data_IF_041593627054
#
_entry.id   IF_041593627054
#
_cell.length_a   1.000
_cell.length_b   1.000
_cell.length_c   1.000
_cell.angle_alpha   90.00
_cell.angle_beta   90.00
_cell.angle_gamma   90.00
#
_symmetry.space_group_name_H-M   'P 1'
#
loop_
_entity.id
_entity.type
_entity.pdbx_description
1 polymer ?
#
# COMPACT_ATOMS: atom_id res chain seq x y z
N UNK A 1 -16.18 -9.90 -7.51
CA UNK A 1 -17.64 -9.36 -7.08
C UNK A 1 -17.98 -9.11 -6.22
N UNK A 2 -17.69 -9.15 -5.14
CA UNK A 2 -17.49 -8.55 -3.59
C UNK A 2 -16.68 -7.44 -3.24
N UNK A 3 -15.60 -7.40 -4.03
CA UNK A 3 -14.35 -6.14 -3.46
C UNK A 3 -15.25 -4.96 -5.20
N UNK A 4 -15.61 -5.06 -5.60
CA UNK A 4 -16.28 -4.29 -6.79
C UNK A 4 -17.31 -3.49 -6.22
N UNK A 5 -18.05 -3.99 -5.53
CA UNK A 5 -19.62 -3.49 -4.73
C UNK A 5 -18.75 -2.73 -3.33
N UNK A 6 -17.70 -3.13 -2.54
CA UNK A 6 -17.54 -2.87 -1.30
C UNK A 6 -15.84 -2.06 -1.20
N UNK A 7 -14.90 -2.03 -2.17
CA UNK A 7 -13.51 -1.50 -2.53
C UNK A 7 -13.56 -0.39 -2.75
N UNK A 8 -14.82 0.35 -3.03
CA UNK A 8 -15.06 2.09 -3.15
C UNK A 8 -14.39 2.71 -2.73
N UNK A 9 -12.87 2.31 -2.26
CA UNK A 9 -11.81 3.57 -1.65
C UNK A 9 -10.40 3.38 -1.87
N UNK A 10 -9.48 4.31 -2.19
CA UNK A 10 -8.54 3.89 -2.55
C UNK A 10 -7.79 2.89 -1.21
N UNK A 11 -6.30 2.40 -1.80
CA UNK A 11 -5.27 1.89 -0.85
C UNK A 11 -6.10 0.49 -0.92
N UNK A 12 -7.08 0.11 -1.70
CA UNK A 12 -6.74 -1.63 -1.37
C UNK A 12 -8.22 -2.15 -0.30
N UNK A 13 -8.40 -0.71 0.67
CA UNK A 13 -9.29 -0.95 1.33
C UNK A 13 -10.85 -1.10 1.05
N UNK A 14 -11.69 -2.27 1.89
CA UNK A 14 -13.14 -2.50 1.44
C UNK A 14 -14.05 -2.13 2.26
N UNK A 15 -13.69 -1.28 3.84
CA UNK A 15 -14.31 -1.29 4.56
C UNK A 15 -15.59 -2.36 5.39
N UNK A 16 -14.26 -2.91 5.92
CA UNK A 16 -14.84 -3.87 6.73
C UNK A 16 -14.17 -3.78 7.91
N UNK A 17 -14.82 -3.95 9.41
CA UNK A 17 -14.30 -4.58 10.06
C UNK A 17 -13.95 -5.85 10.11
N UNK A 18 -14.30 -7.13 10.69
CA UNK A 18 -14.39 -8.31 10.63
C UNK A 18 -15.74 -9.14 8.83
N UNK A 19 -16.71 -8.20 9.23
CA UNK A 19 -17.57 -7.95 8.38
C UNK A 19 -17.74 -7.24 6.69
N UNK A 20 -17.92 -7.45 5.80
CA UNK A 20 -18.20 -6.61 4.64
C UNK A 20 -19.57 -6.25 4.97
N UNK A 21 -19.55 -4.94 4.87
CA UNK A 21 -21.47 -4.30 4.74
C UNK A 21 -21.52 -3.50 3.46
N UNK A 22 -22.82 -3.40 2.82
CA UNK A 22 -23.28 -3.32 2.10
C UNK A 22 -23.47 -1.36 2.10
N UNK A 23 -22.61 -1.01 1.07
CA UNK A 23 -22.83 0.58 0.92
C UNK A 23 -21.59 1.00 1.60
N UNK A 24 -20.36 0.83 2.41
CA UNK A 24 -19.08 0.61 2.70
C UNK A 24 -18.50 1.42 1.95
N UNK A 25 -18.25 2.62 0.88
CA UNK A 25 -17.37 3.55 0.24
C UNK A 25 -17.11 5.00 0.59
N UNK A 26 -17.52 5.08 2.48
CA UNK A 26 -17.35 6.34 2.68
C UNK A 26 -15.92 6.11 2.95
N UNK A 27 -14.72 7.15 2.84
CA UNK A 27 -13.40 6.79 3.10
C UNK A 27 -13.05 7.05 4.42
N UNK A 28 -13.99 7.46 5.39
CA UNK A 28 -14.02 7.38 6.72
C UNK A 28 -13.90 6.07 7.44
N UNK A 29 -14.77 4.72 6.32
CA UNK A 29 -14.94 3.52 7.02
C UNK A 29 -13.33 2.99 7.41
N UNK A 30 -13.89 2.27 8.80
CA UNK A 30 -12.52 1.47 9.12
C UNK A 30 -12.29 0.09 8.36
N UNK A 31 -11.41 0.17 8.49
CA UNK A 31 -10.63 -1.62 7.53
C UNK A 31 -10.03 -1.91 8.31
N UNK A 32 -10.09 -3.20 9.55
CA UNK A 32 -9.52 -3.95 9.89
C UNK A 32 -7.98 -4.47 10.00
N UNK A 33 -6.96 -4.35 10.71
CA UNK A 33 -5.61 -4.62 10.07
C UNK A 33 -5.49 -6.53 9.82
N UNK A 34 -6.14 -7.39 10.51
CA UNK A 34 -6.32 -8.60 9.92
C UNK A 34 -6.94 -8.68 8.97
N UNK A 35 -7.99 -8.27 8.19
CA UNK A 35 -8.45 -7.96 7.11
C UNK A 35 -7.54 -7.50 5.93
N UNK A 36 -6.51 -6.64 5.95
CA UNK A 36 -5.69 -6.75 5.61
C UNK A 36 -4.66 -7.68 4.89
N UNK A 37 -3.76 -8.52 6.04
CA UNK A 37 -3.35 -9.70 6.13
C UNK A 37 -4.22 -10.62 5.12
N UNK A 38 -5.22 -10.80 5.56
CA UNK A 38 -5.76 -12.35 5.26
C UNK A 38 -6.51 -11.88 3.78
N UNK A 39 -6.59 -10.60 3.26
CA UNK A 39 -6.27 -10.00 2.27
C UNK A 39 -5.57 -10.10 0.75
N UNK A 40 -4.20 -10.17 1.97
CA UNK A 40 -2.95 -10.60 1.24
C UNK A 40 -2.49 -12.05 0.66
N UNK A 41 -3.35 -12.82 1.35
CA UNK A 41 -3.21 -14.32 1.71
C UNK A 41 -3.79 -14.85 1.25
N UNK A 42 -5.46 -14.52 0.26
CA UNK A 42 -6.36 -14.32 0.14
C UNK A 42 -5.98 -14.06 -1.54
N UNK A 43 -5.73 -13.19 -1.97
CA UNK A 43 -4.57 -12.86 -3.27
C UNK A 43 -3.68 -13.82 -3.79
N UNK A 44 -2.71 -14.03 -2.94
CA UNK A 44 -1.92 -14.94 -3.31
C UNK A 44 -2.26 -16.76 -3.86
N UNK A 45 -2.99 -17.09 -2.92
CA UNK A 45 -3.58 -18.03 -3.78
C UNK A 45 -4.78 -18.13 -4.05
N UNK A 46 -5.22 -17.12 -4.54
CA UNK A 46 -5.95 -16.78 -6.25
C UNK A 46 -4.78 -16.74 -7.00
N UNK A 47 -3.88 -15.93 -6.83
CA UNK A 47 -2.78 -16.17 -7.91
C UNK A 47 -2.08 -17.25 -8.22
N UNK A 48 -1.79 -18.25 -7.01
CA UNK A 48 -1.38 -19.51 -7.08
C UNK A 48 -2.15 -20.39 -8.41
N UNK A 49 -3.41 -19.97 -7.86
CA UNK A 49 -4.76 -21.11 -8.61
C UNK A 49 -4.97 -20.99 -10.12
N UNK A 50 -5.20 -19.62 -10.09
CA UNK A 50 -5.47 -18.77 -11.73
C UNK A 50 -4.41 -18.32 -12.48
N UNK A 51 -3.11 -18.19 -11.59
CA UNK A 51 -2.07 -16.95 -12.98
C UNK A 51 -2.70 -16.06 -12.92
N UNK A 52 -3.79 -15.71 -12.50
CA UNK A 52 -4.11 -14.01 -13.05
C UNK A 52 -3.39 -13.24 -12.74
N UNK A 53 -2.81 -12.36 -13.44
CA UNK A 53 -1.53 -10.80 -13.02
C UNK A 53 -2.76 -10.09 -12.52
N UNK A 54 -4.28 -9.73 -12.31
CA UNK A 54 -5.21 -8.86 -11.31
C UNK A 54 -4.55 -9.15 -9.53
N UNK A 55 -4.74 -10.53 -9.47
CA UNK A 55 -3.92 -10.85 -7.87
C UNK A 55 -3.16 -10.59 -7.63
N UNK A 56 -2.50 -10.37 -8.28
CA UNK A 56 -0.48 -9.50 -8.04
C UNK A 56 -0.73 -8.33 -7.77
N UNK A 57 -1.38 -7.65 -8.91
CA UNK A 57 -1.90 -6.13 -8.49
C UNK A 57 -2.58 -6.06 -7.50
N UNK A 58 -3.56 -6.46 -7.48
CA UNK A 58 -4.27 -6.49 -6.13
C UNK A 58 -3.81 -6.49 -4.64
N UNK A 59 -2.93 -7.42 -4.65
CA UNK A 59 -2.16 -8.33 -3.58
C UNK A 59 -1.24 -6.31 -2.80
N UNK A 60 -0.59 -6.07 -4.45
CA UNK A 60 0.31 -4.71 -4.09
C UNK A 60 -0.24 -3.53 -3.82
N UNK A 61 -1.75 -3.04 -4.37
CA UNK A 61 -2.48 -2.51 -3.70
C UNK A 61 -2.77 -2.44 -2.44
N UNK A 62 -2.68 -3.39 -1.63
CA UNK A 62 -3.21 -3.46 0.19
C UNK A 62 -1.62 -3.31 1.08
N UNK A 63 -0.77 -4.52 0.29
CA UNK A 63 1.26 -4.42 0.67
C UNK A 63 1.81 -3.03 1.09
N UNK A 64 1.37 -2.63 -0.02
CA UNK A 64 2.14 -0.69 -0.25
C UNK A 64 1.34 0.52 0.37
N UNK A 65 0.20 -0.14 0.76
CA UNK A 65 -0.62 1.19 1.32
C UNK A 65 -1.79 0.79 2.37
N UNK A 66 -2.30 0.08 2.24
CA UNK A 66 -3.09 -0.06 3.61
C UNK A 66 -2.32 -0.60 4.35
N UNK A 67 -1.84 -1.77 4.19
CA UNK A 67 -0.98 -2.36 5.66
C UNK A 67 -0.12 -1.80 6.67
N UNK A 68 1.17 -1.25 5.74
CA UNK A 68 1.93 -0.25 5.99
C UNK A 68 1.58 0.81 7.03
N UNK A 69 0.20 1.58 6.42
CA UNK A 69 -0.52 2.52 7.30
C UNK A 69 -1.11 2.25 8.45
N UNK A 70 -1.44 1.24 8.92
CA UNK A 70 -1.85 0.45 9.98
C UNK A 70 -1.12 0.39 11.25
N UNK A 71 0.20 0.26 10.73
CA UNK A 71 1.54 -0.16 11.56
C UNK A 71 2.29 1.29 12.11
N UNK A 72 2.83 1.04 13.11
CA UNK A 72 3.90 1.49 13.26
C UNK A 72 5.16 1.17 12.94
N UNK A 73 6.12 2.12 12.14
CA UNK A 73 7.00 1.39 11.19
C UNK A 73 7.90 0.50 11.93
N UNK A 74 8.41 0.36 13.19
CA UNK A 74 9.15 -0.34 14.20
C UNK A 74 8.54 -1.68 14.28
N UNK A 75 7.18 -2.03 14.33
CA UNK A 75 5.78 -2.61 14.55
C UNK A 75 5.44 -3.05 15.94
N UNK A 76 5.83 -1.78 16.96
CA UNK A 76 5.49 -2.10 17.99
C UNK A 76 4.27 -1.53 18.31
N UNK A 77 3.73 -1.42 17.56
CA UNK A 77 2.22 -0.27 17.68
C UNK A 77 1.38 -0.40 16.40
N UNK A 78 0.00 -1.06 16.69
CA UNK A 78 -0.90 -0.64 15.42
C UNK A 78 -2.31 -0.36 15.86
N UNK A 79 -2.71 -0.17 14.75
CA UNK A 79 -4.43 0.28 14.73
C UNK A 79 -5.12 -1.18 14.69
N UNK A 80 -6.36 -1.26 15.15
CA UNK A 80 -7.37 -2.31 14.90
C UNK A 80 -7.99 -1.95 13.55
N UNK A 81 -8.69 -0.73 13.44
CA UNK A 81 -9.17 0.05 12.47
C UNK A 81 -8.53 1.24 11.78
N UNK A 82 -8.52 1.23 10.61
CA UNK A 82 -7.66 2.27 9.54
C UNK A 82 -8.23 2.39 8.68
N UNK A 83 -8.59 4.17 8.11
CA UNK A 83 -9.38 4.08 7.09
C UNK A 83 -8.55 5.08 5.83
N UNK A 84 -9.12 5.44 4.53
CA UNK A 84 -8.32 6.32 3.81
C UNK A 84 -8.07 7.67 4.28
N UNK A 85 -8.83 7.82 4.54
CA UNK A 85 -9.10 9.60 5.12
C UNK A 85 -9.35 9.31 6.42
N UNK A 86 -8.13 9.59 7.33
CA UNK A 86 -7.81 9.42 8.84
C UNK A 86 -7.17 10.90 9.29
N UNK A 87 -7.81 11.54 10.09
CA UNK A 87 -6.82 12.92 9.99
C UNK A 87 -6.37 13.05 11.57
N UNK A 88 -7.22 12.36 12.43
CA UNK A 88 -6.43 12.44 13.36
C UNK A 88 -6.57 10.71 14.21
N UNK A 89 -5.63 10.48 15.19
CA UNK A 89 -5.79 9.06 15.83
C UNK A 89 -5.47 9.06 17.01
N UNK A 90 -6.85 9.16 17.46
CA UNK A 90 -6.84 9.11 19.14
C UNK A 90 -7.54 8.31 20.04
N UNK A 91 -7.77 7.91 20.82
CA UNK A 91 -8.25 6.89 21.87
C UNK A 91 -9.95 7.23 22.12
N UNK A 92 -10.75 8.49 21.52
CA UNK A 92 -12.24 8.62 21.37
C UNK A 92 -12.96 7.20 20.95
N UNK A 93 -14.13 7.22 20.98
CA UNK A 93 -14.88 6.37 20.84
C UNK A 93 -15.50 6.33 19.46
N UNK A 94 -15.32 6.09 18.07
CA UNK A 94 -15.86 6.52 16.98
C UNK A 94 -16.66 6.29 16.36
N UNK A 95 -17.45 5.43 17.15
CA UNK A 95 -18.87 5.19 16.92
C UNK A 95 -19.87 6.26 16.83
N UNK A 96 -20.89 6.27 16.04
CA UNK A 96 -21.51 5.43 14.96
C UNK A 96 -21.46 6.00 13.87
N UNK A 97 -19.83 6.39 13.47
CA UNK A 97 -19.49 6.65 11.82
C UNK A 97 -19.03 5.16 11.67
N UNK A 98 -18.68 4.34 12.48
CA UNK A 98 -18.03 2.88 11.71
C UNK A 98 -18.94 2.15 12.54
N UNK A 99 -19.20 0.67 12.55
CA UNK A 99 -19.95 -0.26 13.01
C UNK A 99 -19.02 -0.56 14.40
N UNK A 100 -18.51 0.06 14.75
CA UNK A 100 -17.78 -0.70 15.48
C UNK A 100 -17.58 0.14 16.78
N UNK A 101 -17.07 -0.28 17.85
CA UNK A 101 -17.17 0.78 18.84
C UNK A 101 -15.62 0.91 19.88
N UNK A 102 -15.18 1.44 20.53
CA UNK A 102 -14.13 2.11 21.27
C UNK A 102 -13.15 2.81 20.22
N UNK A 103 -12.13 2.60 20.83
CA UNK A 103 -10.57 4.11 21.06
C UNK A 103 -9.82 3.02 19.61
N UNK A 104 -10.59 2.97 18.55
CA UNK A 104 -9.92 1.65 17.56
C UNK A 104 -8.72 2.31 16.59
N UNK A 105 -8.95 3.69 16.53
CA UNK A 105 -8.09 4.27 15.39
C UNK A 105 -6.64 4.79 16.99
N UNK A 106 -6.52 5.04 17.80
CA UNK A 106 -5.39 4.91 18.30
C UNK A 106 -4.43 4.19 18.53
N UNK A 107 -3.37 4.20 18.10
CA UNK A 107 -1.80 3.13 17.69
C UNK A 107 -1.43 2.67 19.15
N UNK A 108 -2.04 1.54 19.41
CA UNK A 108 -2.12 0.70 20.39
C UNK A 108 -1.56 -0.86 20.11
N UNK A 109 -0.32 -0.99 21.16
CA UNK A 109 0.37 -2.28 20.94
C UNK A 109 -0.94 -3.43 21.17
N UNK A 110 -1.61 -3.44 21.80
CA UNK A 110 -2.98 -4.56 22.45
C UNK A 110 -4.24 -4.32 21.60
N UNK A 111 -4.57 -3.11 20.66
CA UNK A 111 -5.82 -2.99 19.74
C UNK A 111 -6.43 -3.85 19.70
N UNK A 112 -5.73 -5.85 19.52
CA UNK A 112 -7.07 -6.83 19.42
C UNK A 112 -6.25 -7.86 19.21
N UNK A 113 -6.46 -9.20 19.77
CA UNK A 113 -5.44 -9.94 19.96
C UNK A 113 -5.09 -10.79 18.70
N UNK A 114 -6.21 -11.19 17.68
CA UNK A 114 -6.35 -11.25 16.41
C UNK A 114 -5.25 -10.53 15.73
N UNK A 115 -5.09 -8.70 15.67
CA UNK A 115 -4.55 -8.06 14.95
C UNK A 115 -2.99 -7.90 15.21
N UNK A 116 -2.84 -8.60 16.65
CA UNK A 116 -1.67 -8.43 17.41
C UNK A 116 -0.88 -9.42 16.77
N UNK A 117 -1.23 -11.04 16.16
CA UNK A 117 -0.72 -11.97 15.92
C UNK A 117 -0.75 -11.79 14.38
N UNK A 118 -1.72 -11.48 13.49
CA UNK A 118 -1.83 -11.24 12.24
C UNK A 118 -0.89 -10.25 10.95
N UNK A 119 -0.59 -9.26 11.88
CA UNK A 119 -0.22 -8.07 11.12
C UNK A 119 1.30 -8.88 11.28
N UNK A 120 1.98 -9.89 11.65
CA UNK A 120 3.53 -10.14 11.55
C UNK A 120 3.44 -11.01 9.88
N UNK A 121 2.21 -11.22 9.91
CA UNK A 121 2.55 -12.19 8.60
C UNK A 121 2.19 -11.64 7.58
N UNK A 122 2.23 -10.44 7.20
CA UNK A 122 1.84 -9.61 6.10
C UNK A 122 2.49 -9.46 4.80
N UNK A 123 3.85 -8.77 5.84
CA UNK A 123 5.11 -9.13 4.95
C UNK A 123 5.36 -10.49 4.33
N UNK A 124 5.24 -11.67 4.95
CA UNK A 124 6.02 -12.97 5.27
C UNK A 124 4.76 -13.32 3.89
N UNK A 125 3.74 -13.44 3.69
CA UNK A 125 2.80 -13.14 2.51
C UNK A 125 3.25 -12.78 1.32
N UNK A 126 3.37 -11.29 1.42
CA UNK A 126 4.28 -10.77 0.05
C UNK A 126 5.61 -11.64 -0.09
N UNK A 127 6.25 -11.49 0.25
CA UNK A 127 7.49 -12.58 0.15
C UNK A 127 8.14 -14.04 -0.21
N UNK A 128 6.94 -14.99 0.02
CA UNK A 128 7.03 -15.89 0.31
C UNK A 128 6.68 -16.51 -1.21
N UNK A 129 5.94 -15.60 -2.26
CA UNK A 129 5.43 -16.31 -3.27
C UNK A 129 6.17 -15.17 -4.07
N UNK A 130 7.23 -14.39 -4.37
CA UNK A 130 7.32 -13.54 -5.36
C UNK A 130 8.41 -13.77 -6.51
N UNK A 131 8.29 -15.44 -6.47
CA UNK A 131 9.17 -16.26 -7.79
C UNK A 131 8.47 -17.37 -7.95
N UNK A 132 7.36 -17.92 -8.84
CA UNK A 132 6.90 -19.53 -8.42
C UNK A 132 7.39 -19.91 -9.77
N UNK A 133 7.44 -21.33 -9.94
CA UNK A 133 7.53 -22.62 -10.86
C UNK A 133 6.32 -22.51 -11.56
N UNK A 134 6.54 -23.00 -13.02
CA UNK A 134 5.62 -23.05 -14.22
C UNK A 134 5.21 -24.10 -14.44
N UNK A 135 4.30 -24.56 -14.97
CA UNK A 135 3.88 -25.88 -15.59
C UNK A 135 4.42 -26.29 -16.44
N UNK A 136 5.70 -25.59 -17.43
CA UNK A 136 6.15 -26.13 -18.45
C UNK A 136 7.55 -25.71 -18.19
N UNK A 137 7.67 -25.88 -16.56
CA UNK A 137 9.14 -25.86 -16.47
C UNK A 137 10.03 -24.71 -16.24
N UNK A 138 9.58 -24.06 -16.23
CA UNK A 138 9.84 -22.61 -16.45
C UNK A 138 9.97 -21.39 -14.64
N UNK A 139 10.11 -20.44 -15.23
CA UNK A 139 9.62 -19.72 -13.81
C UNK A 139 9.13 -18.19 -13.66
N UNK A 140 8.18 -18.06 -12.91
CA UNK A 140 7.97 -16.60 -12.95
C UNK A 140 8.01 -15.61 -11.68
N UNK A 141 8.19 -14.58 -12.48
CA UNK A 141 8.42 -13.06 -11.17
C UNK A 141 7.53 -12.41 -11.23
N UNK A 142 6.42 -12.79 -10.17
CA UNK A 142 4.72 -12.62 -10.06
C UNK A 142 4.67 -11.32 -9.20
N UNK A 143 5.70 -10.95 -7.89
CA UNK A 143 6.13 -10.15 -7.09
C UNK A 143 6.95 -9.63 -7.15
N UNK A 144 7.15 -8.26 -6.98
CA UNK A 144 8.82 -7.77 -7.09
C UNK A 144 9.35 -7.13 -5.30
N UNK A 145 10.39 -7.90 -5.59
CA UNK A 145 11.10 -7.23 -3.86
C UNK A 145 12.34 -7.94 -4.66
N UNK A 146 13.23 -7.24 -3.28
CA UNK A 146 14.85 -8.15 -3.40
C UNK A 146 15.15 -9.59 -2.49
N UNK A 147 15.20 -10.53 -3.17
CA UNK A 147 15.04 -11.89 -2.95
C UNK A 147 16.18 -12.59 -3.53
N UNK A 148 16.45 -14.06 -3.24
CA UNK A 148 17.26 -15.17 -3.89
C UNK A 148 16.30 -16.08 -3.86
N UNK A 149 15.90 -16.92 -4.78
CA UNK A 149 15.19 -18.24 -4.95
C UNK A 149 16.25 -18.59 -5.40
N UNK A 150 16.11 -20.00 -5.21
CA UNK A 150 16.58 -21.34 -6.04
C UNK A 150 15.05 -22.29 -6.47
N UNK A 151 15.21 -22.53 -7.67
CA UNK A 151 14.32 -22.97 -8.49
C UNK A 151 14.91 -24.28 -9.46
N UNK A 152 13.46 -25.19 -9.57
CA UNK A 152 14.62 -26.08 -10.65
C UNK A 152 13.40 -25.67 -11.95
N UNK A 153 14.20 -25.81 -13.07
CA UNK A 153 13.85 -25.49 -14.70
C UNK A 153 14.58 -26.41 -15.50
N UNK A 154 13.52 -26.45 -16.69
CA UNK A 154 13.86 -27.19 -17.88
C UNK A 154 13.77 -28.97 -17.65
N UNK A 155 14.92 -29.37 -17.72
CA UNK A 155 14.85 -30.42 -17.35
C UNK A 155 15.47 -31.32 -15.64
N UNK A 156 14.73 -30.06 -15.27
CA UNK A 156 15.17 -30.52 -13.58
C UNK A 156 16.55 -29.62 -13.30
N UNK A 157 17.15 -28.77 -13.78
CA UNK A 157 18.32 -28.46 -13.76
C UNK A 157 18.24 -27.07 -12.23
N UNK A 158 19.16 -26.85 -11.32
CA UNK A 158 18.82 -26.18 -10.35
C UNK A 158 19.47 -24.57 -10.63
N UNK A 159 18.39 -23.83 -10.54
CA UNK A 159 19.10 -22.58 -10.83
C UNK A 159 18.86 -21.73 -9.49
N UNK A 160 19.58 -20.20 -9.63
CA UNK A 160 19.63 -19.34 -8.46
C UNK A 160 18.55 -18.49 -9.00
N UNK A 161 17.65 -17.91 -9.14
CA UNK A 161 17.44 -16.35 -9.35
C UNK A 161 17.72 -15.51 -8.42
N UNK A 162 17.83 -14.69 -8.36
CA UNK A 162 18.31 -13.32 -7.36
C UNK A 162 17.83 -11.99 -8.04
N UNK A 163 16.96 -11.61 -7.68
CA UNK A 163 16.43 -10.23 -7.42
C UNK A 163 16.82 -8.80 -7.14
N UNK A 164 16.78 -7.69 -7.68
CA UNK A 164 17.37 -6.71 -6.97
C UNK A 164 16.04 -5.57 -7.46
N UNK A 165 15.93 -4.94 -6.44
CA UNK A 165 15.30 -3.33 -6.32
C UNK A 165 15.02 -2.75 -5.63
N UNK A 166 14.39 -1.66 -5.62
CA UNK A 166 13.92 -1.06 -4.39
C UNK A 166 12.43 -0.52 -4.59
N UNK A 167 11.45 -1.26 -5.43
CA UNK A 167 10.07 -1.46 -5.85
C UNK A 167 9.38 -1.50 -4.69
N UNK A 168 8.50 -0.40 -4.25
CA UNK A 168 7.37 0.03 -5.49
C UNK A 168 7.90 1.47 -5.21
N UNK A 169 9.33 1.76 -4.98
CA UNK A 169 9.49 3.62 -4.85
C UNK A 169 10.94 3.44 -6.50
N UNK A 170 11.63 2.17 -6.99
CA UNK A 170 11.67 2.59 -8.14
C UNK A 170 11.40 1.85 -9.00
N UNK A 171 11.30 2.37 -10.42
CA UNK A 171 10.53 1.46 -11.60
C UNK A 171 11.42 0.24 -12.12
N UNK A 172 12.98 -0.03 -11.38
CA UNK A 172 13.74 -1.10 -12.96
C UNK A 172 13.77 -2.44 -11.12
N UNK A 173 13.65 -3.34 -11.98
CA UNK A 173 13.95 -4.28 -11.34
C UNK A 173 14.96 -5.27 -12.04
N UNK A 174 16.30 -5.68 -11.41
CA UNK A 174 17.32 -6.58 -11.86
C UNK A 174 17.25 -7.97 -11.25
N UNK A 175 17.43 -9.18 -12.47
CA UNK A 175 17.52 -10.19 -12.22
C UNK A 175 18.42 -11.16 -12.35
N UNK A 176 19.52 -11.67 -12.05
CA UNK A 176 20.66 -12.58 -12.17
C UNK A 176 20.26 -14.04 -12.10
N UNK A 177 20.54 -14.84 -12.93
CA UNK A 177 20.71 -15.96 -13.09
C UNK A 177 21.97 -16.65 -12.89
N UNK A 178 22.20 -17.62 -11.43
CA UNK A 178 22.97 -18.19 -11.47
C UNK A 178 22.56 -19.56 -11.76
N UNK A 179 23.43 -20.59 -12.35
CA UNK A 179 23.51 -21.81 -12.85
C UNK A 179 24.77 -22.51 -13.43
N UNK A 180 25.11 -24.07 -12.87
CA UNK A 180 26.20 -24.73 -13.14
C UNK A 180 26.26 -25.07 -14.65
N UNK A 181 25.19 -25.34 -15.27
CA UNK A 181 25.37 -25.90 -16.46
C UNK A 181 24.23 -24.80 -17.49
N UNK A 182 24.49 -24.56 -18.89
CA UNK A 182 23.41 -23.66 -19.78
C UNK A 182 21.87 -24.72 -19.41
N UNK A 183 20.90 -24.03 -19.57
CA UNK A 183 19.40 -24.45 -19.17
C UNK A 183 18.07 -23.98 -19.96
N UNK A 184 17.94 -24.28 -20.97
CA UNK A 184 16.66 -23.74 -21.69
C UNK A 184 15.79 -24.02 -20.58
N UNK A 185 14.39 -22.64 -20.40
CA UNK A 185 13.64 -22.82 -19.64
C UNK A 185 12.70 -21.35 -20.22
N UNK A 186 11.32 -21.24 -20.00
CA UNK A 186 10.36 -20.09 -20.16
C UNK A 186 11.31 -19.12 -18.52
N UNK A 187 11.16 -18.18 -18.57
CA UNK A 187 11.05 -16.92 -17.63
C UNK A 187 9.99 -15.61 -17.91
N UNK A 188 8.76 -15.90 -16.86
CA UNK A 188 8.06 -15.12 -16.96
C UNK A 188 8.01 -13.83 -16.32
N UNK A 189 7.67 -12.63 -16.72
CA UNK A 189 8.03 -11.36 -15.97
C UNK A 189 6.30 -10.93 -16.04
N UNK A 190 5.77 -10.54 -14.85
CA UNK A 190 4.78 -10.09 -14.93
C UNK A 190 4.97 -8.56 -14.88
N UNK A 191 3.86 -8.27 -16.11
CA UNK A 191 3.79 -6.72 -16.60
C UNK A 191 2.37 -6.04 -15.65
N UNK A 192 2.73 -5.63 -14.78
CA UNK A 192 1.55 -4.76 -13.82
C UNK A 192 0.55 -3.93 -14.81
N UNK A 193 -0.57 -4.20 -14.51
CA UNK A 193 -2.02 -3.26 -14.93
C UNK A 193 -1.55 -1.81 -15.29
N UNK A 194 -1.31 -1.16 -14.14
CA UNK A 194 -1.19 0.64 -14.40
C UNK A 194 0.54 0.05 -15.14
N UNK A 195 1.53 -0.23 -15.27
CA UNK A 195 2.14 -0.07 -16.37
C UNK A 195 2.28 -0.17 -18.20
N UNK A 196 1.89 1.14 -18.85
CA UNK A 196 1.94 1.05 -20.35
C UNK A 196 2.84 0.87 -20.82
N UNK A 197 4.00 1.34 -20.47
CA UNK A 197 5.60 1.12 -21.20
C UNK A 197 6.58 0.45 -20.72
N UNK A 198 6.26 -0.75 -20.24
CA UNK A 198 7.55 -1.89 -20.29
C UNK A 198 8.44 -1.75 -20.69
N UNK A 199 9.34 -2.23 -20.12
CA UNK A 199 10.76 -2.52 -21.40
C UNK A 199 11.88 -3.28 -20.71
N UNK A 200 12.18 -4.88 -21.63
CA UNK A 200 13.05 -5.63 -20.75
C UNK A 200 14.42 -5.67 -21.62
N UNK A 201 15.57 -5.52 -21.07
CA UNK A 201 17.06 -5.87 -21.48
C UNK A 201 17.58 -7.17 -20.83
N UNK A 202 18.17 -7.80 -22.06
CA UNK A 202 18.85 -9.19 -21.32
C UNK A 202 20.21 -8.50 -21.74
N UNK A 203 21.26 -8.87 -21.12
CA UNK A 203 22.34 -8.68 -21.26
C UNK A 203 22.89 -7.25 -21.98
N UNK A 204 21.98 -6.16 -21.40
CA UNK A 204 21.77 -4.97 -21.64
C UNK A 204 21.56 -4.59 -23.15
N UNK A 205 21.01 -5.70 -24.05
CA UNK A 205 20.25 -5.98 -25.34
C UNK A 205 18.60 -5.41 -24.64
N UNK A 206 18.20 -4.98 -25.41
CA UNK A 206 16.32 -4.23 -25.47
C UNK A 206 15.98 -5.65 -26.55
N UNK A 207 14.94 -6.39 -25.53
CA UNK A 207 13.71 -7.06 -26.12
C UNK A 207 12.64 -6.87 -26.71
N UNK A 208 11.98 -7.14 -27.62
CA UNK A 208 11.38 -6.89 -28.74
C UNK A 208 9.92 -8.26 -28.41
N UNK A 209 10.16 -8.33 -27.12
CA UNK A 209 8.94 -9.26 -26.27
C UNK A 209 7.61 -8.69 -26.05
N UNK A 210 6.60 -8.81 -25.93
CA UNK A 210 5.16 -8.23 -26.14
C UNK A 210 4.84 -8.25 -24.60
N UNK A 211 5.15 -6.77 -24.09
CA UNK A 211 4.88 -6.43 -22.89
C UNK A 211 3.49 -5.68 -22.66
N UNK A 212 2.53 -6.20 -22.60
CA UNK A 212 1.08 -5.76 -22.09
C UNK A 212 0.54 -5.57 -20.79
N UNK A 213 0.34 -4.52 -20.26
CA UNK A 213 -0.46 -4.62 -19.28
C UNK A 213 -0.97 -5.23 -18.41
N UNK A 214 -1.28 -5.56 -17.36
CA UNK A 214 -1.69 -7.21 -16.83
C UNK A 214 -1.77 -8.38 -17.86
N UNK A 215 -0.32 -8.77 -17.99
CA UNK A 215 0.07 -9.93 -18.70
C UNK A 215 1.07 -10.34 -18.08
N UNK A 216 1.88 -11.37 -18.59
CA UNK A 216 2.90 -11.79 -18.43
C UNK A 216 3.88 -11.46 -19.89
N UNK A 217 5.16 -11.43 -19.43
CA UNK A 217 5.61 -11.24 -21.02
C UNK A 217 6.60 -12.56 -20.35
N UNK A 218 6.79 -13.42 -21.59
CA UNK A 218 7.38 -14.86 -21.50
C UNK A 218 8.89 -14.56 -22.42
N UNK A 219 10.06 -14.89 -21.95
CA UNK A 219 11.10 -15.23 -22.34
C UNK A 219 11.83 -16.07 -22.45
N UNK A 220 11.86 -17.00 -23.90
CA UNK A 220 11.96 -18.22 -23.82
C UNK A 220 13.61 -18.69 -24.54
N UNK A 221 14.67 -19.24 -23.72
CA UNK A 221 15.56 -19.28 -24.29
C UNK A 221 16.53 -20.22 -23.72
N UNK A 222 17.65 -20.56 -24.33
CA UNK A 222 18.49 -21.28 -23.01
C UNK A 222 19.97 -19.96 -22.24
N UNK A 223 19.18 -19.87 -21.12
CA UNK A 223 20.02 -19.24 -20.39
C UNK A 223 21.59 -19.46 -19.54
N UNK A 224 22.34 -19.12 -19.29
CA UNK A 224 23.85 -19.38 -19.01
C UNK A 224 24.04 -18.35 -17.19
N UNK A 225 24.69 -18.87 -16.36
CA UNK A 225 24.97 -18.29 -15.49
C UNK A 225 25.77 -16.92 -15.42
N UNK A 226 25.32 -16.12 -14.56
CA UNK A 226 25.24 -14.78 -15.03
C UNK A 226 24.55 -13.72 -15.89
N UNK A 227 23.57 -14.57 -16.79
CA UNK A 227 22.71 -13.68 -17.69
C UNK A 227 22.13 -12.77 -16.81
N UNK A 228 21.88 -11.62 -17.29
CA UNK A 228 20.61 -10.29 -16.65
C UNK A 228 19.64 -10.27 -17.30
N UNK A 229 18.44 -9.87 -16.52
CA UNK A 229 17.11 -9.71 -16.64
C UNK A 229 17.53 -8.44 -16.49
N UNK A 230 16.92 -7.03 -16.88
CA UNK A 230 16.41 -5.90 -16.43
C UNK A 230 14.82 -5.54 -16.78
N UNK A 231 14.20 -5.29 -15.80
CA UNK A 231 12.76 -5.10 -16.10
C UNK A 231 12.66 -3.87 -15.55
N UNK A 232 12.33 -2.81 -16.60
CA UNK A 232 11.54 -1.65 -16.27
C UNK A 232 9.99 -1.28 -16.55
N UNK A 233 9.64 -0.82 -15.36
CA UNK A 233 8.03 -0.48 -15.54
C UNK A 233 7.99 0.59 -14.94
N UNK A 234 8.02 1.98 -15.95
CA UNK A 234 8.19 2.85 -16.04
C UNK A 234 6.69 3.69 -15.07
N UNK A 235 6.89 4.29 -14.22
CA UNK A 235 5.41 4.78 -13.30
C UNK A 235 5.33 6.20 -13.98
N UNK A 236 4.07 6.43 -13.86
CA UNK A 236 3.17 8.07 -13.91
C UNK A 236 2.34 7.86 -13.00
N UNK A 237 2.02 9.19 -12.41
CA UNK A 237 1.02 9.43 -11.96
C UNK A 237 -0.64 9.25 -12.50
N UNK A 238 -1.39 9.00 -11.81
CA UNK A 238 -2.62 9.20 -12.48
C UNK A 238 -3.91 9.09 -11.40
N UNK A 239 -5.21 10.27 -11.76
CA UNK A 239 -6.04 10.29 -10.92
C UNK A 239 -7.32 9.44 -11.18
N UNK A 240 -7.51 8.74 -10.20
CA UNK A 240 -8.61 7.75 -10.08
C UNK A 240 -9.53 8.66 -9.58
N UNK A 241 -11.27 8.39 -9.94
CA UNK A 241 -12.61 8.79 -9.65
C UNK A 241 -13.26 7.79 -9.22
N UNK A 242 -13.89 7.91 -7.86
CA UNK A 242 -14.75 7.30 -7.23
C UNK A 242 -15.74 7.61 -7.22
N UNK A 243 -16.57 7.14 -8.19
CA UNK A 243 -17.78 7.88 -8.24
C UNK A 243 -19.15 7.91 -7.04
N UNK A 244 -19.07 6.88 -6.63
CA UNK A 244 -19.66 6.15 -5.33
C UNK A 244 -19.38 6.95 -4.02
N UNK A 245 -18.58 7.48 -4.51
CA UNK A 245 -18.02 8.26 -2.88
C UNK A 245 -17.97 9.84 -3.36
N UNK A 246 -19.35 10.44 -4.14
CA UNK A 246 -19.17 11.89 -4.04
C UNK A 246 -17.92 12.36 -5.55
N UNK A 247 -18.17 11.47 -6.03
CA UNK A 247 -17.29 11.52 -7.54
C UNK A 247 -15.42 12.43 -6.88
N UNK A 248 -15.32 12.04 -5.86
CA UNK A 248 -13.78 11.99 -5.29
C UNK A 248 -12.79 11.35 -6.26
N UNK A 249 -11.23 12.11 -5.90
CA UNK A 249 -10.56 11.46 -6.72
C UNK A 249 -9.40 10.87 -5.46
N UNK A 250 -9.00 9.87 -5.82
CA UNK A 250 -7.53 9.51 -5.28
C UNK A 250 -6.37 9.57 -6.44
N UNK A 251 -5.00 9.71 -6.17
CA UNK A 251 -3.83 9.74 -7.19
C UNK A 251 -3.28 9.16 -6.48
N UNK A 252 -2.70 7.96 -8.16
CA UNK A 252 -1.76 6.80 -7.96
C UNK A 252 -0.44 7.51 -8.41
N UNK A 253 0.37 6.48 -8.13
CA UNK A 253 1.55 5.99 -8.78
C UNK A 253 2.44 4.89 -9.11
N UNK A 254 2.11 4.17 -10.11
CA UNK A 254 2.44 2.86 -10.03
C UNK A 254 1.57 1.97 -9.09
N UNK A 255 2.02 1.01 -8.18
CA UNK A 255 0.99 0.34 -6.98
C UNK A 255 0.93 1.49 -6.10
N UNK A 256 1.33 2.44 -6.13
CA UNK A 256 1.28 3.19 -4.55
C UNK A 256 0.07 4.31 -4.79
N UNK A 257 -0.53 4.56 -3.65
CA UNK A 257 -1.78 5.29 -3.58
C UNK A 257 -1.12 6.88 -3.04
N UNK A 258 -1.20 7.32 -3.08
CA UNK A 258 -1.15 8.58 -2.73
C UNK A 258 -1.92 9.48 -1.45
N UNK A 259 -1.24 9.91 -0.56
CA UNK A 259 -2.22 10.56 0.50
C UNK A 259 -1.59 11.98 0.84
N UNK A 260 -2.28 13.10 1.31
CA UNK A 260 -1.68 14.62 2.06
C UNK A 260 -1.38 13.80 3.17
N UNK A 261 0.47 14.77 2.84
CA UNK A 261 0.79 14.42 4.11
C UNK A 261 0.81 15.82 5.03
N UNK A 262 0.04 14.98 6.27
CA UNK A 262 0.15 15.42 7.48
C UNK A 262 0.87 15.81 8.28
N UNK A 263 0.93 17.12 8.59
CA UNK A 263 2.70 17.04 10.12
C UNK A 263 1.76 16.22 11.09
N UNK A 264 2.60 15.19 11.55
CA UNK A 264 2.01 14.66 13.09
C UNK A 264 2.11 14.63 14.39
N UNK A 265 1.86 15.06 15.38
CA UNK A 265 2.32 15.44 16.46
C UNK A 265 2.16 13.95 17.32
N UNK A 266 2.99 12.99 18.06
CA UNK A 266 2.94 11.74 18.76
C UNK A 266 2.96 12.38 20.27
N UNK A 267 1.48 11.79 20.68
CA UNK A 267 1.72 11.89 22.26
C UNK A 267 1.54 10.41 22.89
N UNK A 268 2.30 10.61 23.72
CA UNK A 268 2.40 9.20 24.09
C UNK A 268 1.80 8.95 24.92
N UNK A 269 0.79 7.86 25.28
CA UNK A 269 -0.40 7.48 26.34
C UNK A 269 0.08 6.32 27.43
N UNK A 270 0.09 6.10 28.32
CA UNK A 270 -0.32 4.84 29.37
C UNK A 270 -0.81 3.52 28.70
N UNK A 271 0.26 2.46 28.08
CA UNK A 271 0.02 1.78 27.58
C UNK A 271 -0.45 0.98 28.40
N UNK A 272 -0.65 0.55 29.32
CA UNK A 272 -1.25 0.01 30.58
C UNK A 272 -2.96 0.21 30.51
N UNK A 273 -2.90 1.09 30.03
CA UNK A 273 -4.45 1.88 30.38
C UNK A 273 -5.14 2.11 29.12
N UNK A 274 -4.48 1.74 27.93
CA UNK A 274 -4.93 2.09 26.93
C UNK A 274 -5.56 0.82 25.97
N UNK A 275 -5.53 -0.30 26.81
CA UNK A 275 -5.71 -2.17 26.32
C UNK A 275 -7.04 -1.81 26.24
N UNK A 276 -7.77 -2.07 25.02
CA UNK A 276 -9.32 -2.27 24.96
C UNK A 276 -9.74 -3.45 24.77
N UNK A 277 -10.66 -3.65 25.66
CA UNK A 277 -11.93 -5.22 25.09
C UNK A 277 -11.06 -6.06 25.92
N UNK A 278 -10.87 -7.09 25.10
CA UNK A 278 -9.82 -8.78 25.21
C UNK A 278 -8.79 -8.02 25.24
N UNK A 279 -8.10 -7.50 24.56
CA UNK A 279 -6.92 -6.91 25.13
C UNK A 279 -6.84 -6.29 26.36
N UNK A 280 -5.52 -7.47 26.83
CA UNK A 280 -4.93 -7.06 28.27
C UNK A 280 -3.51 -6.65 28.27
N UNK A 281 -3.62 -5.62 29.10
CA UNK A 281 -1.54 -5.35 29.41
C UNK A 281 -1.44 -6.78 29.39
N UNK A 282 -0.06 -7.79 29.42
CA UNK A 282 0.21 -8.44 29.68
C UNK A 282 1.20 -8.23 31.33
N UNK A 283 0.91 -9.16 32.41
CA UNK A 283 1.82 -9.12 33.54
C UNK A 283 3.22 -8.83 33.44
N UNK A 284 3.62 -8.32 33.97
CA UNK A 284 5.37 -8.07 33.50
C UNK A 284 6.56 -7.87 32.12
N UNK A 285 5.20 -7.49 31.38
CA UNK A 285 5.91 -6.69 30.20
C UNK A 285 5.80 -5.30 30.20
N UNK A 286 7.15 -5.17 29.74
CA UNK A 286 7.81 -3.25 29.63
C UNK A 286 6.95 -2.47 28.84
N UNK A 287 6.63 -1.66 29.75
CA UNK A 287 5.38 -0.71 29.04
C UNK A 287 6.11 0.50 28.17
N UNK A 288 7.57 0.69 29.00
CA UNK A 288 8.19 2.12 28.12
C UNK A 288 8.62 0.75 26.52
N UNK A 289 8.69 -0.20 26.13
CA UNK A 289 9.28 -1.16 24.99
C UNK A 289 8.14 -1.14 24.48
N UNK A 290 6.41 -0.80 24.44
CA UNK A 290 5.47 -1.02 24.08
C UNK A 290 4.86 0.24 24.28
N UNK A 291 5.13 1.24 23.53
CA UNK A 291 4.12 2.75 23.42
C UNK A 291 2.89 2.56 22.52
N UNK A 292 2.22 3.81 23.08
CA UNK A 292 1.02 4.16 22.76
C UNK A 292 1.03 4.87 22.24
N UNK A 293 0.39 5.55 21.10
CA UNK A 293 0.31 6.87 20.87
C UNK A 293 -1.27 7.24 20.54
N UNK A 294 -1.45 8.25 20.68
CA UNK A 294 -2.44 9.57 20.20
C UNK A 294 -2.00 10.31 18.82
N UNK A 295 -2.01 10.39 17.69
CA UNK A 295 -1.41 11.37 16.72
C UNK A 295 -2.43 12.15 16.26
N UNK A 296 -1.59 13.57 16.27
CA UNK A 296 -2.77 14.74 15.89
C UNK A 296 -2.13 15.91 14.98
N UNK A 297 -2.89 16.15 14.57
CA UNK A 297 -2.66 16.84 12.74
C UNK A 297 -1.61 18.25 13.73
N UNK A 298 -0.75 18.38 13.24
CA UNK A 298 0.48 19.92 13.10
C UNK A 298 0.14 20.32 12.14
N UNK A 299 -0.59 20.10 11.39
CA UNK A 299 -0.81 21.03 9.45
C UNK A 299 -2.09 20.87 9.32
N UNK A 300 -2.93 21.67 8.78
CA UNK A 300 -3.93 21.21 7.89
C UNK A 300 -4.37 20.55 7.30
N UNK A 301 -5.13 19.60 7.24
CA UNK A 301 -5.60 18.64 6.57
C UNK A 301 -7.10 18.49 5.25
N UNK A 302 -7.56 19.32 5.35
CA UNK A 302 -8.83 19.78 4.76
C UNK A 302 -9.06 20.28 3.36
N UNK A 303 -8.09 19.80 2.51
CA UNK A 303 -8.08 20.42 0.89
C UNK A 303 -8.52 19.84 0.16
N UNK A 304 -9.36 20.45 -0.93
CA UNK A 304 -9.73 19.52 -2.02
C UNK A 304 -8.48 19.93 -2.87
N UNK A 305 -8.29 18.20 -3.90
CA UNK A 305 -7.55 18.37 -4.68
C UNK A 305 -7.36 19.67 -6.44
N UNK A 306 -6.86 20.19 -7.02
CA UNK A 306 -7.04 20.88 -7.74
C UNK A 306 -6.46 19.72 -8.98
N UNK A 307 -6.99 18.90 -10.02
CA UNK A 307 -6.60 17.70 -10.45
C UNK A 307 -5.79 18.12 -11.77
N UNK A 308 -6.34 19.53 -12.44
CA UNK A 308 -5.63 19.85 -13.89
C UNK A 308 -4.46 20.38 -13.86
N UNK A 309 -4.04 20.83 -12.30
CA UNK A 309 -2.80 21.22 -11.94
C UNK A 309 -1.89 20.04 -11.86
N UNK A 310 -0.28 20.42 -12.60
CA UNK A 310 0.36 19.26 -12.58
C UNK A 310 1.01 19.02 -11.16
N UNK A 311 1.06 17.52 -11.40
CA UNK A 311 1.60 16.93 -9.91
C UNK A 311 2.92 16.58 -10.30
N UNK A 312 4.31 16.74 -9.60
CA UNK A 312 5.26 16.95 -9.47
C UNK A 312 6.16 16.12 -8.57
N UNK A 313 6.41 14.83 -9.38
CA UNK A 313 7.88 14.12 -8.25
C UNK A 313 9.17 14.63 -7.96
N UNK A 314 9.33 14.38 -6.56
CA UNK A 314 10.39 14.78 -6.34
C UNK A 314 10.81 13.81 -5.14
N UNK A 315 12.40 12.93 -5.57
CA UNK A 315 12.84 12.36 -4.79
C UNK A 315 13.75 12.51 -3.90
N UNK A 316 13.95 11.91 -2.82
CA UNK A 316 14.85 11.78 -1.67
C UNK A 316 15.77 10.43 -1.95
N UNK A 317 16.98 10.70 -0.90
CA UNK A 317 17.51 9.32 -0.98
C UNK A 317 17.20 8.31 -0.40
N UNK A 318 17.12 6.91 -0.59
CA UNK A 318 16.79 5.77 -0.01
C UNK A 318 16.75 5.79 1.56
N UNK A 319 16.42 5.98 1.93
CA UNK A 319 16.66 5.29 3.66
C UNK A 319 17.72 4.82 4.05
N UNK A 320 18.37 4.68 4.89
CA UNK A 320 19.72 3.94 5.40
C UNK A 320 19.41 2.75 6.40
N UNK A 321 18.04 2.92 6.91
CA UNK A 321 17.70 1.99 7.32
C UNK A 321 17.03 1.15 6.63
N UNK A 322 16.73 1.05 5.58
CA UNK A 322 15.90 0.23 4.56
C UNK A 322 14.46 0.68 5.01
N UNK A 323 13.98 1.54 5.64
CA UNK A 323 12.29 1.56 5.97
C UNK A 323 11.75 2.84 5.19
N UNK A 324 11.32 2.57 4.21
CA UNK A 324 10.80 3.53 3.25
C UNK A 324 9.17 4.27 3.58
N UNK A 325 8.66 3.68 4.53
CA UNK A 325 7.37 3.50 5.43
C UNK A 325 6.99 4.69 6.42
N UNK A 326 7.56 5.81 6.28
CA UNK A 326 7.69 7.11 7.20
C UNK A 326 7.86 8.56 6.58
N UNK A 327 7.22 9.28 7.17
CA UNK A 327 6.97 10.96 6.62
C UNK A 327 8.76 11.41 6.74
N UNK A 328 9.04 10.76 7.64
CA UNK A 328 11.05 10.96 7.19
C UNK A 328 11.68 10.82 6.40
N UNK A 329 11.62 8.99 6.30
CA UNK A 329 12.74 8.24 5.68
C UNK A 329 12.10 8.05 4.16
N UNK A 330 10.62 8.43 3.24
CA UNK A 330 10.17 8.18 2.35
C UNK A 330 10.62 8.58 1.43
N UNK A 331 10.92 7.58 0.32
CA UNK A 331 12.04 8.55 -0.55
C UNK A 331 11.44 9.17 -1.73
N UNK A 332 10.14 9.51 -2.02
CA UNK A 332 9.95 10.49 -3.12
C UNK A 332 8.33 11.42 -1.65
N UNK A 333 8.32 12.45 -2.38
CA UNK A 333 7.32 13.48 -1.93
C UNK A 333 6.77 13.82 -3.73
N UNK A 334 5.18 13.70 -3.72
CA UNK A 334 4.44 14.58 -4.93
C UNK A 334 4.25 16.09 -4.76
N UNK A 335 4.57 17.23 -5.31
CA UNK A 335 3.82 18.74 -5.35
C UNK A 335 3.36 18.67 -5.87
N UNK A 336 1.62 19.08 -5.37
CA UNK A 336 0.39 19.16 -6.04
C UNK A 336 -0.68 20.54 -5.85
N UNK A 337 -1.46 21.03 -5.91
CA UNK A 337 -2.23 22.72 -5.82
C UNK A 337 -3.84 21.62 -4.83
N UNK A 338 -3.78 22.54 -4.20
CA UNK A 338 -4.93 22.43 -3.30
C UNK A 338 -6.33 23.26 -2.58
N UNK A 339 -7.19 23.57 -2.71
CA UNK A 339 -7.54 24.43 -2.03
C UNK A 339 -8.19 23.85 -0.87
N UNK A 340 -8.07 24.56 0.72
CA UNK A 340 -8.69 24.38 1.83
C UNK A 340 -10.26 24.51 1.33
N UNK A 341 -10.82 24.05 2.64
CA UNK A 341 -12.32 23.36 2.55
C UNK A 341 -12.53 23.98 3.84
N UNK A 342 -12.87 24.84 4.30
CA UNK A 342 -12.92 24.98 5.84
C UNK A 342 -13.89 24.56 6.76
N UNK A 343 -14.91 24.15 6.16
CA UNK A 343 -16.20 23.11 6.68
C UNK A 343 -15.69 21.83 6.87
N UNK A 344 -14.69 21.59 5.96
CA UNK A 344 -14.72 19.99 6.37
C UNK A 344 -14.02 19.89 7.65
N UNK A 345 -14.75 19.22 8.80
CA UNK A 345 -13.83 19.72 9.87
C UNK A 345 -13.90 18.17 10.55
N UNK A 346 -13.28 18.19 11.91
CA UNK A 346 -12.89 16.78 12.49
C UNK A 346 -14.49 16.82 13.43
N UNK A 347 -15.08 15.95 13.44
CA UNK A 347 -16.48 15.84 14.48
C UNK A 347 -16.33 15.30 15.42
N UNK A 348 -17.31 15.39 16.33
CA UNK A 348 -17.77 14.96 17.74
C UNK A 348 -16.67 13.66 17.93
N UNK A 349 -16.70 12.94 17.33
CA UNK A 349 -16.61 11.47 17.17
C UNK A 349 -15.04 11.48 16.86
N UNK A 350 -14.09 12.50 16.51
CA UNK A 350 -12.67 12.30 16.17
C UNK A 350 -12.66 12.01 14.83
N UNK A 351 -13.48 11.77 14.61
CA UNK A 351 -13.08 11.37 12.76
C UNK A 351 -13.19 12.55 11.61
N UNK A 352 -12.82 12.94 10.52
CA UNK A 352 -12.83 13.60 9.50
C UNK A 352 -14.19 13.64 9.18
N UNK A 353 -15.10 14.86 8.91
CA UNK A 353 -16.28 15.23 8.56
C UNK A 353 -17.08 14.20 7.21
N UNK A 354 -18.22 14.68 7.17
CA UNK A 354 -18.47 13.94 5.78
C UNK A 354 -17.53 14.38 4.34
N UNK A 355 -17.13 13.61 3.60
CA UNK A 355 -16.44 13.74 2.44
C UNK A 355 -17.46 14.67 1.74
N UNK A 356 -16.92 16.34 1.80
CA UNK A 356 -17.50 17.26 0.68
C UNK A 356 -18.25 17.12 -0.64
N UNK A 357 -19.06 17.93 -1.11
CA UNK A 357 -19.54 18.05 -1.74
C UNK A 357 -18.52 18.43 -3.04
N UNK A 358 -18.45 18.28 -4.55
CA UNK A 358 -17.82 19.44 -5.13
C UNK A 358 -18.41 21.09 -5.31
N UNK A 359 -19.76 21.17 -4.85
CA UNK A 359 -19.86 22.32 -4.43
C UNK A 359 -19.82 23.17 -2.96
N UNK A 360 -19.12 22.38 -2.44
CA UNK A 360 -18.70 22.92 -0.77
C UNK A 360 -17.99 24.47 -1.15
N UNK A 361 -17.99 25.59 -0.02
CA UNK A 361 -17.15 26.33 -0.10
C UNK A 361 -15.63 25.99 0.00
N UNK A 362 -14.80 26.81 -0.77
CA UNK A 362 -13.31 26.76 -0.86
C UNK A 362 -12.59 27.77 -0.43
N UNK A 363 -11.33 27.95 -0.13
CA UNK A 363 -10.87 29.13 0.17
C UNK A 363 -10.25 29.77 -1.05
N UNK A 364 -10.24 31.10 -1.12
CA UNK A 364 -10.47 31.95 -2.64
C UNK A 364 -8.41 31.45 -2.31
N UNK A 365 -7.74 31.08 -2.18
CA UNK A 365 -6.40 31.03 -1.99
C UNK A 365 -5.91 29.44 -2.78
N UNK A 366 -5.48 29.08 -3.58
CA UNK A 366 -4.55 28.00 -4.04
C UNK A 366 -2.97 27.59 -3.64
N UNK A 367 -2.88 26.74 -2.55
CA UNK A 367 -2.11 26.59 -2.00
C UNK A 367 -1.14 25.36 -2.58
N UNK A 368 0.13 24.97 -2.39
CA UNK A 368 0.99 24.01 -2.99
C UNK A 368 0.74 23.13 -1.91
N UNK A 369 0.59 21.42 -2.45
CA UNK A 369 0.39 20.71 -1.00
C UNK A 369 1.44 19.84 -1.58
N UNK A 370 2.05 19.02 -0.44
CA UNK A 370 2.80 17.82 -0.67
C UNK A 370 1.89 16.49 -0.35
N UNK A 371 1.82 15.44 -1.13
CA UNK A 371 1.36 14.40 -1.03
C UNK A 371 2.82 12.86 -0.89
N UNK A 372 2.23 12.01 -0.18
CA UNK A 372 3.40 10.82 0.03
C UNK A 372 2.93 9.41 -0.55
N UNK A 373 3.32 8.24 -0.40
CA UNK A 373 2.42 7.43 -0.77
C UNK A 373 2.20 6.95 0.74
N UNK A 374 1.28 6.41 0.82
CA UNK A 374 0.10 6.07 1.59
C UNK A 374 0.53 5.29 2.82
N UNK A 375 1.06 4.12 2.60
CA UNK A 375 2.09 3.85 3.63
C UNK A 375 2.70 4.52 4.53
N UNK A 376 3.47 4.99 4.09
CA UNK A 376 4.20 6.35 4.96
C UNK A 376 3.94 7.30 6.14
N UNK A 377 2.04 7.19 5.65
CA UNK A 377 1.34 8.56 6.27
C UNK A 377 0.46 7.87 7.65
N UNK A 378 0.68 8.33 8.85
CA UNK A 378 -0.27 7.55 9.88
C UNK A 378 -1.50 8.16 10.11
N UNK A 379 -1.21 9.69 9.58
CA UNK A 379 -2.66 10.61 9.45
C UNK A 379 -2.82 10.72 7.97
N UNK A 380 -3.53 10.84 7.05
CA UNK A 380 -3.55 10.82 5.80
C UNK A 380 -5.13 11.19 5.38
N UNK A 381 -5.41 12.24 4.29
CA UNK A 381 -6.19 12.06 3.03
C UNK A 381 -5.54 10.96 1.88
N UNK A 382 -6.47 10.50 1.40
CA UNK A 382 -6.32 9.86 0.14
C UNK A 382 -7.43 9.85 -1.05
N UNK A 383 -8.30 9.94 -0.10
CA UNK A 383 -9.85 10.12 -0.92
C UNK A 383 -10.02 11.85 -0.84
N UNK A 384 -9.38 12.84 -2.07
CA UNK A 384 -10.46 13.86 -2.23
C UNK A 384 -11.14 14.03 -2.53
N UNK A 385 -11.67 15.53 -1.91
CA UNK A 385 -12.87 16.07 -2.67
C UNK A 385 -12.31 17.14 -3.86
N UNK A 386 -12.98 17.34 -5.15
CA UNK A 386 -12.44 18.28 -6.31
C UNK A 386 -12.23 19.51 -6.16
N UNK A 387 -11.33 20.62 -6.31
CA UNK A 387 -11.23 21.84 -6.03
C UNK A 387 -11.98 22.20 -7.26
N UNK A 388 -11.49 21.72 -8.50
CA UNK A 388 -12.04 22.70 -10.04
C UNK A 388 -11.92 21.06 -10.83
N UNK A 389 -12.74 21.19 -11.84
CA UNK A 389 -12.68 20.68 -12.84
C UNK A 389 -12.34 20.98 -13.85
#
# INVERSE_FOLDING_TARGET
MVRRAFGQVPGGMFGADENARIGFFDPRQGTETCGFVEQMASDEIMLLISGDPYWADHLEDVAFNSYPASLMPDYRALRYLTCPNMAISDSRNHHPGLDNSGPFLAMNPFSSRCCQHNHGFGWPYYVEHLVLATPDNGVAAVLYNSCKANVKVGDGTEITLREQTNYPFEEMTRFTVGTSENVSFPFYLRIPSWCKNASVLINGKKQQTKLAPGTYACIEREWKDGDEVVLNLPMKYAVRQWQVNKNSVSVDYGPLTLSLKIEEEYKQMPSTETAVWDSKWQEGADASAWPTFEILPASPWNYALRVQSPITLQRRNWPSDNNPFTLSSVPMEFKAQGRLVPEWKIDEYGLCGVLPYENARKSDCLDEITLVPMGAARLRISAFPVAER
#
